data_IF_460830747648
#
_entry.id   IF_460830747648
#
_cell.length_a   1.000
_cell.length_b   1.000
_cell.length_c   1.000
_cell.angle_alpha   90.00
_cell.angle_beta   90.00
_cell.angle_gamma   90.00
#
_symmetry.space_group_name_H-M   'P 1'
#
loop_
_entity.id
_entity.type
_entity.pdbx_description
1 polymer ?
#
# COMPACT_ATOMS: atom_id res chain seq x y z
N UNK A 1 -24.70 -7.31 -1.06
CA UNK A 1 -24.64 -8.90 -1.00
C UNK A 1 -25.67 -9.24 -2.09
N UNK A 2 -25.55 -9.54 -3.02
CA UNK A 2 -26.25 -9.67 -4.28
C UNK A 2 -26.52 -11.81 -4.16
N UNK A 3 -27.86 -12.02 -3.87
CA UNK A 3 -28.56 -12.67 -3.90
C UNK A 3 -29.42 -14.01 -5.13
N UNK A 4 -28.76 -15.07 -5.67
CA UNK A 4 -29.78 -15.30 -7.08
C UNK A 4 -30.44 -16.14 -6.13
N UNK A 5 -32.11 -16.01 -6.32
CA UNK A 5 -33.17 -17.08 -6.06
C UNK A 5 -33.47 -17.95 -6.96
N UNK A 6 -34.09 -19.50 -6.51
CA UNK A 6 -34.50 -20.10 -7.57
C UNK A 6 -36.10 -19.70 -8.14
N UNK A 7 -36.26 -20.45 -8.89
CA UNK A 7 -37.97 -20.56 -9.14
C UNK A 7 -39.08 -20.83 -8.54
N UNK A 8 -38.49 -21.69 -7.66
CA UNK A 8 -39.18 -22.14 -6.41
C UNK A 8 -39.03 -21.42 -4.74
N UNK A 9 -38.27 -19.96 -4.67
CA UNK A 9 -38.20 -19.07 -3.36
C UNK A 9 -37.53 -19.64 -2.55
N UNK A 10 -36.84 -21.00 -3.08
CA UNK A 10 -35.65 -21.65 -2.18
C UNK A 10 -34.13 -20.55 -1.78
N UNK A 11 -33.89 -20.23 -0.71
CA UNK A 11 -32.72 -19.68 -0.55
C UNK A 11 -31.91 -20.68 -0.71
N UNK A 12 -30.62 -20.56 -1.80
CA UNK A 12 -30.05 -21.66 -2.07
C UNK A 12 -28.78 -21.29 -0.93
N UNK A 13 -28.82 -22.35 0.43
CA UNK A 13 -27.45 -22.49 1.11
C UNK A 13 -26.20 -22.26 0.57
N UNK A 14 -25.91 -21.71 -0.03
CA UNK A 14 -24.50 -21.41 -0.10
C UNK A 14 -23.38 -21.65 0.83
N UNK A 15 -23.04 -22.84 1.20
CA UNK A 15 -21.92 -23.64 2.02
C UNK A 15 -21.08 -24.90 1.36
N UNK A 16 -19.87 -25.21 1.89
CA UNK A 16 -18.92 -24.55 -0.01
C UNK A 16 -18.61 -25.83 -0.22
N UNK A 17 -18.61 -26.11 -1.59
CA UNK A 17 -17.92 -27.36 -2.52
C UNK A 17 -15.95 -27.17 -1.75
N UNK A 18 -15.87 -25.82 -1.15
CA UNK A 18 -14.54 -25.29 -0.82
C UNK A 18 -13.65 -26.45 0.47
N UNK A 19 -12.69 -26.64 0.27
CA UNK A 19 -11.86 -27.91 0.86
C UNK A 19 -11.57 -27.45 2.17
N UNK A 20 -11.35 -28.18 3.15
CA UNK A 20 -10.66 -28.20 4.39
C UNK A 20 -9.55 -28.73 4.33
N UNK A 21 -8.41 -27.88 3.89
CA UNK A 21 -7.15 -28.82 4.06
C UNK A 21 -6.23 -29.03 5.30
N UNK A 22 -6.17 -30.21 5.75
CA UNK A 22 -5.22 -31.09 6.39
C UNK A 22 -3.89 -30.87 6.23
N UNK A 23 -3.05 -30.67 6.95
CA UNK A 23 -1.77 -30.81 6.67
C UNK A 23 -0.42 -31.41 7.10
N UNK A 24 0.09 -31.88 7.11
CA UNK A 24 1.15 -33.08 7.64
C UNK A 24 1.86 -32.50 6.84
N UNK A 25 3.27 -33.10 8.02
CA UNK A 25 4.35 -33.48 7.81
C UNK A 25 5.69 -34.06 8.85
N UNK A 26 6.11 -35.18 8.27
CA UNK A 26 7.49 -35.67 8.61
C UNK A 26 8.60 -35.08 8.53
N UNK A 27 9.49 -34.94 9.66
CA UNK A 27 11.02 -34.57 9.26
C UNK A 27 12.37 -35.40 10.00
N UNK A 28 12.62 -35.29 8.93
CA UNK A 28 13.97 -36.46 9.07
C UNK A 28 14.79 -36.43 10.22
N UNK A 29 14.06 -35.61 10.99
CA UNK A 29 14.94 -35.52 12.60
C UNK A 29 14.01 -35.72 13.42
N UNK A 30 12.72 -36.40 12.89
CA UNK A 30 11.53 -36.91 13.91
C UNK A 30 11.75 -38.18 13.48
N UNK A 31 12.46 -38.81 12.72
CA UNK A 31 12.41 -40.11 12.13
C UNK A 31 13.43 -40.97 13.47
N UNK A 32 14.21 -40.30 13.62
CA UNK A 32 15.40 -41.07 14.93
C UNK A 32 14.21 -40.76 16.01
N UNK A 33 13.47 -40.24 16.38
CA UNK A 33 12.72 -40.23 18.20
C UNK A 33 11.80 -41.29 17.97
N UNK A 34 11.86 -42.53 17.37
CA UNK A 34 10.50 -43.56 17.37
C UNK A 34 9.48 -43.01 17.21
N UNK A 35 8.86 -43.80 16.55
CA UNK A 35 7.22 -44.88 16.20
C UNK A 35 6.18 -43.43 16.26
N UNK A 36 6.21 -42.54 17.49
CA UNK A 36 5.09 -42.18 18.05
C UNK A 36 4.53 -40.52 17.77
N UNK A 37 5.47 -40.43 16.42
CA UNK A 37 5.58 -38.69 15.81
C UNK A 37 4.99 -39.62 14.22
N UNK A 38 4.66 -40.54 14.17
CA UNK A 38 4.11 -41.16 12.72
C UNK A 38 3.41 -39.98 12.25
N UNK A 39 3.22 -39.78 10.74
CA UNK A 39 1.96 -39.05 10.23
C UNK A 39 0.29 -39.65 10.43
N UNK A 40 0.85 -40.47 10.85
CA UNK A 40 -0.71 -41.61 11.30
C UNK A 40 -1.44 -40.56 12.90
N UNK A 41 -0.36 -40.47 13.55
CA UNK A 41 -0.92 -39.88 14.49
C UNK A 41 -1.41 -38.19 14.44
N UNK A 42 -0.47 -37.55 13.38
CA UNK A 42 -0.94 -36.29 12.87
C UNK A 42 -2.61 -36.13 12.31
N UNK A 43 -2.39 -37.07 11.27
CA UNK A 43 -3.94 -37.36 10.52
C UNK A 43 -5.17 -37.68 11.31
N UNK A 44 -4.81 -38.50 12.98
CA UNK A 44 -6.08 -38.67 13.82
C UNK A 44 -6.56 -37.14 14.52
N UNK A 45 -5.29 -36.65 14.74
CA UNK A 45 -5.11 -35.59 15.36
C UNK A 45 -6.39 -34.69 14.77
N UNK A 46 -5.66 -34.23 13.63
CA UNK A 46 -6.69 -33.49 12.33
C UNK A 46 -7.83 -33.69 12.04
N UNK A 47 -8.26 -35.52 11.87
CA UNK A 47 -9.59 -35.55 11.63
C UNK A 47 -10.31 -35.41 12.73
N UNK A 48 -10.31 -35.96 13.72
CA UNK A 48 -10.77 -35.42 15.18
C UNK A 48 -11.25 -33.93 15.08
N UNK A 49 -10.43 -33.52 14.89
CA UNK A 49 -10.62 -31.50 15.05
C UNK A 49 -11.25 -31.41 14.15
N UNK A 50 -11.81 -31.31 12.98
CA UNK A 50 -12.35 -30.97 11.81
C UNK A 50 -13.69 -31.73 12.21
N UNK A 51 -14.05 -32.93 12.38
CA UNK A 51 -15.06 -33.33 12.75
C UNK A 51 -15.93 -32.66 14.12
N UNK A 52 -15.29 -32.87 15.22
CA UNK A 52 -15.59 -32.01 16.46
C UNK A 52 -16.42 -30.42 15.91
N UNK A 53 -15.62 -29.68 15.18
CA UNK A 53 -15.82 -28.24 14.63
C UNK A 53 -16.78 -28.46 13.45
N UNK A 54 -17.09 -29.53 12.38
CA UNK A 54 -17.86 -29.63 11.49
C UNK A 54 -17.58 -29.02 10.39
N UNK A 55 -16.29 -29.05 9.89
CA UNK A 55 -15.66 -28.34 9.19
C UNK A 55 -15.36 -29.84 7.88
N UNK A 56 -16.11 -29.43 6.69
CA UNK A 56 -16.49 -30.47 5.80
C UNK A 56 -15.42 -30.33 4.43
N UNK A 57 -15.35 -31.59 3.66
CA UNK A 57 -14.85 -31.43 2.66
C UNK A 57 -13.02 -31.51 3.07
N UNK A 58 -12.34 -32.69 3.88
CA UNK A 58 -11.36 -32.66 4.09
C UNK A 58 -10.38 -33.43 3.26
N UNK A 59 -9.40 -32.37 2.88
CA UNK A 59 -8.02 -33.23 2.01
C UNK A 59 -7.09 -33.17 2.81
N UNK A 60 -6.14 -34.36 2.93
CA UNK A 60 -4.71 -34.65 2.86
C UNK A 60 -3.82 -33.85 2.40
N UNK A 61 -2.68 -32.93 2.47
CA UNK A 61 -1.39 -32.67 2.01
C UNK A 61 -0.73 -33.32 2.91
N UNK A 62 0.33 -33.93 2.45
CA UNK A 62 1.32 -34.81 3.29
C UNK A 62 2.64 -34.65 2.33
N UNK A 63 4.01 -34.16 3.64
CA UNK A 63 5.04 -34.05 2.73
C UNK A 63 6.25 -35.25 3.79
N UNK A 64 6.98 -35.83 3.26
CA UNK A 64 7.44 -36.75 4.41
C UNK A 64 9.12 -36.88 3.82
N UNK A 65 9.64 -37.34 4.83
CA UNK A 65 11.15 -36.95 4.99
C UNK A 65 11.88 -35.29 4.77
N UNK A 66 11.12 -34.13 4.71
CA UNK A 66 11.72 -32.81 4.14
C UNK A 66 11.39 -32.14 5.29
N UNK A 67 12.83 -31.05 5.54
CA UNK A 67 13.53 -30.63 6.61
C UNK A 67 12.20 -29.05 6.60
N UNK A 68 12.28 -29.02 8.02
CA UNK A 68 11.20 -27.43 7.95
C UNK A 68 12.27 -26.66 7.72
N UNK A 69 13.31 -26.42 7.24
CA UNK A 69 14.33 -25.20 6.73
C UNK A 69 13.77 -25.23 5.14
N UNK A 70 13.46 -25.98 4.49
CA UNK A 70 12.83 -25.44 3.13
C UNK A 70 11.33 -25.14 3.02
N UNK A 71 11.15 -24.37 2.39
CA UNK A 71 9.38 -24.54 1.77
C UNK A 71 8.82 -24.95 0.40
N UNK A 72 10.41 -25.49 -0.26
CA UNK A 72 9.52 -25.67 -1.33
C UNK A 72 9.93 -26.87 -1.43
N UNK A 73 7.99 -27.70 -0.75
CA UNK A 73 7.74 -28.82 -0.80
C UNK A 73 6.70 -29.08 -1.42
N UNK A 74 6.19 -30.57 -2.14
CA UNK A 74 5.15 -31.09 -3.05
C UNK A 74 3.69 -30.56 -2.72
N UNK A 75 3.81 -30.82 -1.19
CA UNK A 75 2.57 -30.90 -0.60
C UNK A 75 2.03 -29.82 -0.07
N UNK A 76 2.82 -29.55 0.23
CA UNK A 76 2.98 -27.59 0.96
C UNK A 76 2.43 -26.53 -0.60
N UNK A 77 2.98 -26.78 -1.56
CA UNK A 77 3.12 -26.28 -3.58
C UNK A 77 1.43 -26.79 -3.31
N UNK A 78 1.23 -28.23 -3.60
CA UNK A 78 -0.20 -28.24 -3.66
C UNK A 78 -1.26 -27.83 -3.24
N UNK A 79 -1.42 -27.52 -1.67
CA UNK A 79 -2.57 -27.06 -1.06
C UNK A 79 -2.21 -25.56 -1.33
N UNK A 80 -1.17 -25.14 -1.48
CA UNK A 80 -1.13 -23.17 -1.57
C UNK A 80 -1.39 -22.94 -3.08
N UNK A 81 -1.16 -24.07 -4.30
CA UNK A 81 -2.03 -23.73 -5.34
C UNK A 81 -3.49 -23.60 -5.44
N UNK A 82 -4.35 -24.96 -4.71
CA UNK A 82 -5.13 -25.28 -4.26
C UNK A 82 -6.14 -23.73 -3.78
N UNK A 83 -5.23 -23.11 -2.95
CA UNK A 83 -5.51 -21.99 -2.32
C UNK A 83 -5.57 -20.82 -3.34
N UNK A 84 -4.90 -20.87 -4.10
CA UNK A 84 -4.92 -19.80 -4.99
C UNK A 84 -5.71 -19.99 -6.22
N UNK A 85 -6.58 -21.52 -6.58
CA UNK A 85 -7.52 -20.90 -6.97
C UNK A 85 -8.68 -21.02 -6.36
N UNK A 86 -8.75 -20.57 -4.95
CA UNK A 86 -10.04 -20.41 -4.34
C UNK A 86 -10.81 -21.87 -3.61
N UNK A 87 -10.00 -22.85 -3.97
CA UNK A 87 -10.59 -24.45 -3.83
C UNK A 87 -10.78 -24.34 -2.24
N UNK A 88 -9.95 -23.49 -1.12
CA UNK A 88 -9.62 -23.89 -0.07
C UNK A 88 -10.32 -23.01 0.90
N UNK A 89 -10.70 -23.33 1.60
CA UNK A 89 -11.81 -22.67 2.83
C UNK A 89 -10.96 -22.53 4.32
N UNK A 90 -10.41 -23.22 4.80
CA UNK A 90 -9.61 -23.50 5.37
C UNK A 90 -8.49 -24.41 5.31
N UNK A 91 -7.36 -24.49 6.32
CA UNK A 91 -6.11 -25.06 6.50
C UNK A 91 -5.95 -25.30 7.98
N UNK A 92 -5.42 -26.43 8.23
CA UNK A 92 -5.28 -27.27 9.94
C UNK A 92 -4.37 -27.24 9.91
N UNK A 93 -3.46 -27.56 10.68
CA UNK A 93 -2.20 -28.11 11.23
C UNK A 93 -1.79 -28.70 12.31
N UNK A 94 -1.14 -29.12 12.86
CA UNK A 94 -0.99 -29.99 14.32
C UNK A 94 -0.37 -28.74 15.16
N UNK A 95 0.76 -28.12 14.63
CA UNK A 95 1.57 -26.81 14.48
C UNK A 95 2.18 -26.52 13.82
N UNK A 96 2.48 -24.56 14.15
CA UNK A 96 3.35 -23.54 13.10
C UNK A 96 4.63 -24.87 12.67
N UNK A 97 5.26 -25.23 13.75
CA UNK A 97 6.51 -26.05 12.89
C UNK A 97 5.94 -26.74 11.95
N UNK A 98 5.03 -27.32 11.42
CA UNK A 98 4.79 -28.33 10.65
C UNK A 98 4.94 -27.47 8.84
N UNK A 99 4.15 -25.74 8.99
CA UNK A 99 4.43 -25.21 8.44
C UNK A 99 5.64 -24.56 7.78
N UNK A 100 6.76 -24.50 9.14
CA UNK A 100 8.42 -24.52 8.65
C UNK A 100 8.97 -23.69 9.77
N UNK A 101 10.05 -23.60 9.74
CA UNK A 101 11.33 -23.08 11.44
C UNK A 101 10.91 -21.66 10.70
N UNK A 102 11.24 -21.01 9.97
CA UNK A 102 11.23 -19.49 9.43
C UNK A 102 10.00 -18.77 9.81
N UNK A 103 10.10 -18.29 10.72
CA UNK A 103 8.78 -17.56 11.55
C UNK A 103 8.15 -16.43 11.00
N UNK A 104 9.43 -15.88 10.32
CA UNK A 104 8.47 -14.65 8.98
C UNK A 104 7.98 -15.06 7.86
N UNK A 105 8.34 -15.77 7.41
CA UNK A 105 7.45 -16.86 6.26
C UNK A 105 6.02 -17.21 6.53
N UNK A 106 6.45 -18.02 7.59
CA UNK A 106 5.30 -18.65 7.73
C UNK A 106 4.34 -17.42 8.65
N UNK A 107 5.03 -16.28 9.66
CA UNK A 107 3.55 -15.49 9.86
C UNK A 107 3.15 -14.85 8.35
N UNK A 108 3.61 -14.72 7.72
CA UNK A 108 3.66 -13.96 6.20
C UNK A 108 2.43 -14.35 5.67
N UNK A 109 2.40 -15.91 5.95
CA UNK A 109 1.34 -16.87 4.71
C UNK A 109 0.45 -17.05 5.87
N UNK A 110 -0.06 -17.14 7.51
CA UNK A 110 -0.88 -17.21 7.58
C UNK A 110 -1.67 -16.16 8.10
N UNK A 111 -0.69 -14.94 8.50
CA UNK A 111 -1.86 -13.28 8.93
C UNK A 111 -1.91 -12.71 7.62
N UNK A 112 -1.24 -12.90 6.67
CA UNK A 112 -1.55 -12.18 5.50
C UNK A 112 -2.09 -13.06 3.93
N UNK A 113 -1.50 -13.87 3.44
CA UNK A 113 -1.62 -14.29 2.64
C UNK A 113 -2.81 -15.52 2.56
N UNK A 114 -3.22 -15.92 3.82
CA UNK A 114 -4.25 -16.88 3.82
C UNK A 114 -5.38 -15.75 4.07
N UNK A 115 -5.53 -14.88 5.02
CA UNK A 115 -6.64 -13.83 4.84
C UNK A 115 -7.36 -13.07 3.89
N UNK A 116 -6.11 -12.61 2.92
CA UNK A 116 -6.29 -11.97 2.11
C UNK A 116 -7.03 -13.20 1.04
N UNK A 117 -7.37 -14.32 0.77
CA UNK A 117 -7.70 -15.29 0.45
C UNK A 117 -8.91 -15.68 0.81
N UNK A 118 -9.36 -15.11 2.33
CA UNK A 118 -10.26 -15.77 2.76
C UNK A 118 -10.47 -16.90 3.28
N UNK A 119 -9.18 -17.57 3.55
CA UNK A 119 -8.86 -18.92 3.75
C UNK A 119 -8.14 -18.56 5.48
N UNK A 120 -9.03 -19.57 6.33
CA UNK A 120 -9.09 -19.29 7.93
C UNK A 120 -8.03 -20.45 7.80
N UNK A 121 -7.17 -20.19 8.97
CA UNK A 121 -6.03 -20.69 9.31
C UNK A 121 -5.96 -21.52 11.07
N UNK A 122 -5.87 -22.55 11.11
CA UNK A 122 -6.18 -23.08 12.93
C UNK A 122 -4.76 -24.17 12.76
N UNK A 123 -3.76 -23.68 13.85
CA UNK A 123 -3.02 -24.67 14.38
C UNK A 123 -3.29 -25.06 16.03
N UNK A 124 -3.62 -26.18 15.96
CA UNK A 124 -4.38 -27.14 17.38
C UNK A 124 -3.53 -26.83 18.70
N UNK A 125 -2.06 -27.29 18.53
CA UNK A 125 -1.30 -27.34 19.41
C UNK A 125 -1.08 -25.79 19.78
N UNK A 126 -0.62 -24.94 19.18
CA UNK A 126 -0.32 -23.42 19.32
C UNK A 126 -1.63 -22.98 19.71
N UNK A 127 -2.83 -23.16 19.85
CA UNK A 127 -4.48 -22.69 20.17
C UNK A 127 -4.80 -21.30 18.88
N UNK A 128 -3.57 -21.62 17.94
CA UNK A 128 -4.00 -20.16 16.64
C UNK A 128 -5.28 -20.69 16.13
N UNK A 129 -6.14 -19.37 15.92
CA UNK A 129 -7.37 -19.68 15.27
C UNK A 129 -7.00 -18.07 14.88
N UNK A 130 -7.45 -17.53 13.11
CA UNK A 130 -7.46 -16.97 12.65
C UNK A 130 -8.58 -16.05 12.37
N UNK A 131 -9.08 -16.46 12.65
CA UNK A 131 -10.61 -16.30 13.10
C UNK A 131 -11.02 -15.76 14.53
N UNK A 132 -10.26 -16.18 15.34
CA UNK A 132 -10.65 -15.95 16.81
C UNK A 132 -9.65 -14.48 17.27
N UNK A 133 -9.22 -14.24 16.68
CA UNK A 133 -8.41 -12.29 16.66
C UNK A 133 -7.66 -12.47 17.95
N UNK A 134 -7.17 -13.52 18.93
CA UNK A 134 -6.24 -13.51 19.80
C UNK A 134 -4.79 -14.33 19.29
N UNK A 135 -3.76 -14.02 18.66
CA UNK A 135 -2.96 -14.23 18.19
C UNK A 135 -1.59 -14.04 18.85
N UNK A 136 -0.92 -14.76 19.50
CA UNK A 136 0.24 -13.99 19.97
C UNK A 136 1.20 -13.40 18.79
N UNK A 137 0.84 -13.48 17.71
CA UNK A 137 1.64 -12.82 16.77
C UNK A 137 1.23 -11.83 15.96
N UNK A 138 0.42 -10.94 17.05
CA UNK A 138 -0.01 -9.73 16.96
C UNK A 138 1.70 -8.89 16.63
N UNK A 139 2.51 -9.25 17.17
CA UNK A 139 3.99 -8.59 17.08
C UNK A 139 4.58 -9.03 15.56
N UNK A 140 4.24 -9.99 15.55
CA UNK A 140 5.16 -10.43 13.82
C UNK A 140 3.75 -9.51 12.73
N UNK A 141 3.15 -9.65 12.81
CA UNK A 141 1.67 -8.87 11.81
C UNK A 141 2.15 -7.75 11.70
N UNK A 142 2.77 -6.97 13.09
CA UNK A 142 2.73 -5.55 12.88
C UNK A 142 4.60 -5.35 12.53
N UNK A 143 5.14 -6.53 12.71
CA UNK A 143 6.55 -6.44 11.80
C UNK A 143 6.73 -6.33 10.33
N UNK A 144 5.89 -7.16 9.97
CA UNK A 144 5.23 -7.53 8.55
C UNK A 144 4.75 -6.37 7.72
N UNK A 145 3.68 -5.90 8.62
CA UNK A 145 3.12 -4.80 8.15
C UNK A 145 4.10 -3.25 8.11
N UNK A 146 4.94 -3.33 9.17
CA UNK A 146 5.87 -2.22 8.90
C UNK A 146 7.20 -1.97 7.85
N UNK A 147 7.05 -3.44 7.53
CA UNK A 147 8.48 -3.87 6.77
C UNK A 147 7.47 -3.70 4.96
N UNK A 148 6.30 -3.76 5.01
CA UNK A 148 5.47 -3.84 3.73
C UNK A 148 5.64 -2.37 3.53
N UNK A 149 5.50 -1.76 4.60
CA UNK A 149 4.88 0.09 4.40
C UNK A 149 6.45 0.77 4.31
N UNK A 150 7.28 -0.09 4.49
CA UNK A 150 8.75 0.31 4.39
C UNK A 150 9.55 0.35 3.17
N UNK A 151 8.81 -1.00 2.50
CA UNK A 151 9.18 -1.46 1.29
C UNK A 151 8.23 -0.56 -0.01
N UNK A 152 7.25 -0.68 0.25
CA UNK A 152 6.38 0.28 -0.74
C UNK A 152 6.65 1.98 -0.77
N UNK A 153 7.08 2.49 0.23
CA UNK A 153 7.88 3.63 0.56
C UNK A 153 9.53 3.56 -0.45
N UNK A 154 10.29 2.77 -0.28
CA UNK A 154 11.44 2.57 -1.00
C UNK A 154 11.24 2.86 -2.56
N UNK A 155 10.13 1.70 -3.08
CA UNK A 155 9.89 1.70 -4.50
C UNK A 155 9.45 3.31 -5.20
N UNK A 156 8.53 3.95 -4.00
CA UNK A 156 7.72 4.89 -4.72
C UNK A 156 9.62 6.54 -4.63
N UNK A 157 10.28 6.66 -3.35
CA UNK A 157 11.02 6.95 -3.50
C UNK A 157 12.07 6.63 -4.65
N UNK A 158 12.05 5.52 -5.06
CA UNK A 158 12.91 5.16 -6.65
C UNK A 158 12.74 5.84 -7.22
N UNK A 159 11.41 5.62 -7.79
CA UNK A 159 10.60 6.03 -9.05
C UNK A 159 10.75 7.61 -9.16
N UNK A 160 10.17 8.15 -8.35
CA UNK A 160 10.49 9.35 -7.87
C UNK A 160 11.68 10.05 -8.04
N UNK A 161 12.65 9.42 -7.53
CA UNK A 161 14.12 10.11 -7.99
C UNK A 161 15.03 10.00 -9.63
N UNK A 162 14.11 8.48 -10.11
CA UNK A 162 14.49 8.27 -11.60
C UNK A 162 13.82 8.95 -12.39
N UNK A 163 12.44 9.25 -12.09
CA UNK A 163 11.97 10.58 -12.98
C UNK A 163 12.71 12.42 -12.17
N UNK A 164 12.76 12.38 -11.32
CA UNK A 164 13.30 13.90 -10.75
C UNK A 164 15.11 13.59 -11.66
N UNK A 165 15.96 13.13 -11.71
CA UNK A 165 16.89 13.09 -12.75
C UNK A 165 17.06 12.75 -13.92
N UNK A 166 15.27 12.57 -14.55
CA UNK A 166 15.42 12.52 -15.71
C UNK A 166 15.30 14.09 -16.22
N UNK A 167 14.92 14.96 -15.86
CA UNK A 167 14.72 16.43 -15.49
C UNK A 167 13.23 16.84 -16.13
N UNK A 168 12.42 15.52 -15.21
CA UNK A 168 11.39 16.37 -15.21
C UNK A 168 10.83 16.66 -13.79
N UNK A 169 9.83 17.84 -14.23
CA UNK A 169 9.23 18.51 -12.87
C UNK A 169 8.68 16.90 -11.95
N UNK A 170 8.59 17.51 -10.86
CA UNK A 170 8.14 16.43 -10.14
C UNK A 170 7.15 16.96 -9.55
N UNK A 171 7.01 18.55 -9.30
CA UNK A 171 5.82 19.20 -8.37
C UNK A 171 4.32 19.23 -9.26
N UNK A 172 3.22 19.00 -8.44
CA UNK A 172 1.92 18.24 -8.52
C UNK A 172 1.66 19.80 -9.02
N UNK A 173 1.85 21.19 -8.36
CA UNK A 173 1.47 22.24 -8.67
C UNK A 173 2.29 22.92 -9.54
N UNK A 174 2.32 23.38 -10.75
CA UNK A 174 3.65 24.08 -11.56
C UNK A 174 3.68 25.60 -10.86
N UNK A 175 4.67 26.28 -11.11
CA UNK A 175 4.76 27.82 -10.31
C UNK A 175 3.69 28.80 -11.17
N UNK A 176 3.21 29.79 -10.44
CA UNK A 176 2.65 30.92 -10.88
C UNK A 176 3.36 31.38 -12.36
N UNK A 177 2.50 31.69 -13.36
CA UNK A 177 3.05 31.84 -14.65
C UNK A 177 3.24 30.63 -15.92
N UNK A 178 3.22 29.53 -15.18
CA UNK A 178 3.12 27.90 -15.85
C UNK A 178 2.30 27.06 -16.09
N UNK A 179 2.25 26.47 -16.63
CA UNK A 179 1.08 25.62 -16.72
C UNK A 179 1.30 23.91 -17.07
N UNK A 180 0.17 22.74 -17.05
CA UNK A 180 1.23 21.81 -17.27
C UNK A 180 0.93 21.58 -19.06
N UNK A 181 1.54 20.69 -20.11
CA UNK A 181 1.15 20.65 -20.79
C UNK A 181 -0.20 19.98 -21.11
N UNK A 182 -1.09 20.13 -21.75
CA UNK A 182 -2.55 19.03 -22.23
C UNK A 182 -2.13 17.66 -22.51
N UNK A 183 -0.81 18.00 -23.18
CA UNK A 183 -0.42 16.99 -24.16
C UNK A 183 0.44 15.78 -23.17
N UNK A 184 1.46 16.43 -22.65
CA UNK A 184 2.49 15.81 -21.64
C UNK A 184 2.47 16.40 -20.48
N UNK A 185 2.01 15.60 -19.32
CA UNK A 185 1.80 15.72 -18.04
C UNK A 185 3.18 16.69 -17.27
N UNK A 186 4.28 15.91 -17.78
CA UNK A 186 5.73 16.22 -16.94
C UNK A 186 6.33 17.28 -17.65
N UNK A 187 5.60 17.87 -18.51
CA UNK A 187 5.86 19.08 -19.72
C UNK A 187 5.34 20.72 -18.81
N UNK A 188 6.03 21.67 -18.86
CA UNK A 188 5.03 22.71 -18.26
C UNK A 188 5.53 24.01 -19.83
N UNK A 189 4.49 24.69 -19.88
CA UNK A 189 4.24 25.60 -20.88
C UNK A 189 4.21 26.81 -20.26
N UNK A 190 4.14 28.04 -20.83
CA UNK A 190 3.96 29.60 -20.17
C UNK A 190 2.60 29.46 -20.24
N UNK A 191 1.64 30.26 -19.40
CA UNK A 191 0.65 31.06 -19.36
C UNK A 191 1.00 32.15 -19.26
N UNK A 192 0.65 33.39 -20.62
CA UNK A 192 0.95 34.10 -20.71
C UNK A 192 0.65 35.10 -19.71
N UNK A 193 -0.78 34.63 -19.72
CA UNK A 193 -1.09 35.78 -18.70
C UNK A 193 -1.19 36.25 -17.58
N UNK A 194 -0.56 34.97 -16.55
CA UNK A 194 -0.19 34.74 -15.35
C UNK A 194 1.35 35.25 -15.60
N UNK A 195 1.87 35.02 -16.72
CA UNK A 195 3.77 35.42 -17.34
C UNK A 195 3.74 36.63 -16.73
N UNK A 196 2.82 37.60 -17.42
CA UNK A 196 3.06 39.14 -17.31
C UNK A 196 3.21 39.76 -16.31
N UNK A 197 2.50 39.05 -15.57
CA UNK A 197 2.02 39.69 -14.31
C UNK A 197 3.60 38.99 -13.12
N UNK A 198 4.08 37.86 -13.84
CA UNK A 198 5.22 37.42 -12.67
C UNK A 198 6.53 38.43 -13.52
N UNK A 199 6.68 38.75 -14.81
CA UNK A 199 7.52 40.01 -15.31
C UNK A 199 7.68 41.23 -14.82
N UNK A 200 5.85 41.58 -14.69
CA UNK A 200 5.98 42.96 -14.03
C UNK A 200 6.52 42.71 -12.43
N UNK A 201 6.26 41.80 -11.51
CA UNK A 201 6.70 41.82 -10.54
C UNK A 201 8.38 41.84 -10.09
N UNK A 202 9.19 41.52 -11.28
CA UNK A 202 10.49 41.11 -11.65
C UNK A 202 10.83 42.67 -11.55
N UNK A 203 10.13 43.58 -12.75
CA UNK A 203 10.27 44.69 -13.31
C UNK A 203 9.94 45.53 -12.11
N UNK A 204 8.80 45.75 -11.44
CA UNK A 204 8.92 46.43 -10.48
C UNK A 204 9.89 46.27 -8.61
N UNK A 205 10.19 45.12 -9.01
CA UNK A 205 11.36 44.70 -8.05
C UNK A 205 12.86 45.51 -8.84
N UNK A 206 13.11 45.53 -9.56
CA UNK A 206 14.20 46.16 -10.32
C UNK A 206 14.44 47.69 -10.66
N UNK A 207 12.92 48.25 -10.44
CA UNK A 207 12.22 49.73 -10.09
C UNK A 207 13.25 50.40 -8.48
N UNK A 208 13.59 48.94 -8.00
CA UNK A 208 13.60 49.65 -6.08
C UNK A 208 12.84 48.91 -5.22
N UNK A 209 11.44 48.82 -5.83
CA UNK A 209 10.05 48.40 -5.03
C UNK A 209 10.68 47.37 -4.08
N UNK A 210 10.23 47.11 -2.67
CA UNK A 210 10.00 45.91 -2.24
C UNK A 210 9.11 44.88 -2.00
N UNK A 211 8.93 44.00 -1.60
CA UNK A 211 7.92 43.19 -1.36
C UNK A 211 6.60 43.48 -1.14
N UNK A 212 6.82 43.85 0.00
CA UNK A 212 5.49 45.01 0.63
C UNK A 212 4.61 45.60 -0.40
N UNK A 213 5.52 46.42 -0.93
CA UNK A 213 5.29 47.66 -1.63
C UNK A 213 4.31 46.65 -2.73
N UNK A 214 5.38 46.08 -3.62
CA UNK A 214 4.50 45.33 -4.78
C UNK A 214 3.42 44.44 -4.55
N UNK A 215 3.26 44.10 -3.51
CA UNK A 215 2.13 43.38 -3.32
C UNK A 215 1.08 44.10 -2.89
N UNK A 216 1.25 45.47 -2.54
CA UNK A 216 0.35 46.37 -2.19
C UNK A 216 -0.10 47.13 -3.57
N UNK A 217 0.96 47.20 -4.75
CA UNK A 217 0.87 47.78 -6.10
C UNK A 217 -0.15 46.91 -6.47
N UNK A 218 0.11 45.30 -6.77
CA UNK A 218 -0.99 44.27 -7.11
C UNK A 218 -2.10 43.98 -6.35
N UNK A 219 -2.01 44.57 -5.39
CA UNK A 219 -3.92 44.42 -4.87
C UNK A 219 -4.57 45.64 -5.17
N UNK A 220 -3.82 46.39 -4.87
CA UNK A 220 -4.71 48.12 -5.77
C UNK A 220 -5.17 48.36 -6.86
N UNK A 221 -4.21 47.27 -7.92
CA UNK A 221 -4.60 47.06 -9.25
C UNK A 221 -5.56 46.25 -9.71
N UNK A 222 -6.19 45.33 -8.30
CA UNK A 222 -7.56 44.05 -8.53
C UNK A 222 -6.37 42.65 -9.04
N UNK A 223 -5.05 42.90 -9.41
CA UNK A 223 -4.56 41.25 -10.11
C UNK A 223 -5.06 40.11 -9.25
N UNK A 224 -5.57 39.18 -9.48
CA UNK A 224 -5.74 37.38 -8.72
C UNK A 224 -4.34 37.54 -8.25
N UNK A 225 -4.52 36.67 -6.94
CA UNK A 225 -3.49 36.05 -6.31
C UNK A 225 -3.54 34.74 -7.55
N UNK A 226 -2.56 33.82 -7.31
CA UNK A 226 -1.63 32.73 -7.59
C UNK A 226 -2.75 31.57 -7.61
N UNK A 227 -3.52 31.55 -6.07
CA UNK A 227 -4.48 30.32 -5.97
C UNK A 227 -5.98 30.68 -6.86
N UNK A 228 -6.09 32.45 -6.57
CA UNK A 228 -7.56 32.67 -7.13
C UNK A 228 -7.46 32.22 -8.51
N UNK A 229 -6.21 33.28 -9.27
CA UNK A 229 -6.58 32.71 -10.90
C UNK A 229 -6.18 31.25 -11.23
N UNK A 230 -5.63 30.24 -10.52
CA UNK A 230 -5.82 28.92 -10.48
C UNK A 230 -7.18 28.53 -10.76
N UNK A 231 -7.89 28.79 -9.78
CA UNK A 231 -9.28 28.44 -9.61
C UNK A 231 -10.37 29.46 -10.69
N UNK A 232 -10.11 30.25 -11.01
CA UNK A 232 -11.02 30.96 -12.11
C UNK A 232 -10.75 30.37 -13.32
N UNK A 233 -9.51 29.44 -14.10
CA UNK A 233 -9.21 28.99 -15.01
C UNK A 233 -9.94 27.28 -14.92
N UNK A 234 -10.41 26.94 -13.38
CA UNK A 234 -10.86 25.65 -13.70
C UNK A 234 -9.93 24.68 -12.89
N UNK A 235 -8.55 25.05 -12.68
CA UNK A 235 -7.98 24.27 -12.11
C UNK A 235 -7.16 23.79 -10.36
N UNK A 236 -6.71 23.32 -10.05
CA UNK A 236 -6.56 23.01 -8.39
C UNK A 236 -5.69 23.86 -8.07
N UNK A 237 -5.64 24.31 -6.47
CA UNK A 237 -4.57 25.08 -6.40
C UNK A 237 -3.61 24.79 -5.18
N UNK A 238 -2.87 24.84 -4.71
CA UNK A 238 -2.31 24.67 -3.69
C UNK A 238 -2.66 25.30 -2.04
N UNK A 239 -3.24 26.16 -2.30
CA UNK A 239 -3.89 26.95 -0.93
C UNK A 239 -5.36 27.23 -1.04
N UNK A 240 -6.64 27.89 -0.01
CA UNK A 240 -7.08 28.21 -0.52
C UNK A 240 -7.53 29.90 -0.98
N UNK A 241 -8.09 29.84 -1.51
CA UNK A 241 -8.56 31.16 -2.15
C UNK A 241 -9.42 32.44 -0.66
N UNK A 242 -9.11 33.25 -0.74
CA UNK A 242 -9.29 34.35 0.68
C UNK A 242 -10.58 34.67 0.01
N UNK A 243 -11.23 35.11 1.11
CA UNK A 243 -12.39 35.87 0.80
C UNK A 243 -12.27 37.39 -0.60
N UNK A 244 -11.03 37.91 0.04
CA UNK A 244 -10.46 38.42 -1.10
C UNK A 244 -9.68 38.23 -2.14
N UNK A 245 -9.82 37.87 -2.95
CA UNK A 245 -9.32 37.34 -4.43
C UNK A 245 -7.97 38.11 -4.95
N UNK A 246 -7.94 38.92 -4.46
CA UNK A 246 -6.84 40.10 -5.06
C UNK A 246 -5.58 40.39 -4.06
N UNK A 247 -5.97 39.89 -2.16
CA UNK A 247 -5.31 40.50 -1.29
C UNK A 247 -3.68 39.47 -1.83
N UNK A 248 -3.08 40.70 -2.27
CA UNK A 248 -1.44 39.88 -2.41
C UNK A 248 -0.70 39.96 -1.16
N UNK A 249 -0.11 38.52 -0.27
CA UNK A 249 1.09 39.24 0.70
C UNK A 249 2.19 39.24 0.18
N UNK A 250 3.11 40.13 0.71
CA UNK A 250 4.47 40.30 0.75
C UNK A 250 4.94 38.78 0.72
N UNK A 251 5.04 38.10 1.59
CA UNK A 251 5.56 36.11 0.91
C UNK A 251 5.39 36.01 -0.05
N UNK A 252 4.12 36.15 -0.67
CA UNK A 252 3.81 35.27 -1.97
C UNK A 252 4.53 35.87 -3.28
N UNK A 253 4.65 37.29 -2.81
CA UNK A 253 5.83 37.88 -4.13
C UNK A 253 7.60 38.00 -3.86
N UNK A 254 8.11 37.62 -2.29
CA UNK A 254 9.22 37.20 -2.18
C UNK A 254 9.21 35.49 -2.71
N UNK A 255 8.46 34.49 -2.20
CA UNK A 255 8.28 33.67 -3.06
C UNK A 255 8.27 33.45 -4.44
N UNK A 256 8.07 34.36 -5.12
CA UNK A 256 8.00 34.60 -6.79
C UNK A 256 9.48 34.98 -6.85
N UNK A 257 9.91 35.49 -6.53
CA UNK A 257 11.50 36.73 -6.78
C UNK A 257 12.36 35.43 -6.25
N UNK A 258 12.28 34.60 -5.47
CA UNK A 258 13.50 33.64 -5.30
C UNK A 258 13.02 32.38 -5.70
N UNK A 259 12.32 32.22 -6.85
CA UNK A 259 11.89 30.78 -7.25
C UNK A 259 13.16 30.84 -8.62
N UNK A 260 13.96 29.64 -8.31
CA UNK A 260 14.91 29.51 -9.70
C UNK A 260 14.21 28.94 -10.70
N UNK A 261 12.98 28.35 -10.71
CA UNK A 261 12.20 28.19 -11.82
C UNK A 261 11.94 29.39 -13.20
N UNK A 262 11.90 30.59 -12.58
CA UNK A 262 11.55 31.24 -13.87
C UNK A 262 13.30 31.95 -14.41
N UNK A 263 13.91 31.59 -13.86
CA UNK A 263 15.59 31.18 -14.62
C UNK A 263 15.57 30.37 -15.38
N UNK A 264 14.42 29.23 -15.83
CA UNK A 264 14.43 28.05 -16.87
C UNK A 264 15.19 27.07 -16.07
N UNK A 265 15.37 26.94 -14.71
CA UNK A 265 15.73 25.78 -13.98
C UNK A 265 14.77 24.67 -13.44
N UNK A 266 14.94 23.23 -13.67
CA UNK A 266 14.18 22.53 -13.07
C UNK A 266 14.59 22.20 -11.76
N UNK A 267 13.79 22.62 -11.09
CA UNK A 267 14.25 22.60 -9.28
C UNK A 267 13.53 21.47 -8.93
N UNK A 268 13.98 20.28 -8.76
CA UNK A 268 13.31 19.56 -7.95
C UNK A 268 14.12 18.69 -6.69
N UNK A 269 13.10 17.63 -5.93
CA UNK A 269 13.86 17.47 -4.59
C UNK A 269 13.65 18.25 -3.27
N UNK A 270 13.34 19.75 -3.79
CA UNK A 270 12.94 20.64 -2.14
C UNK A 270 12.64 20.38 -1.41
N UNK A 271 11.43 19.04 -1.30
CA UNK A 271 11.13 18.74 -0.05
C UNK A 271 11.54 17.31 0.32
N UNK A 272 11.69 16.61 0.73
CA UNK A 272 11.93 15.33 1.45
C UNK A 272 11.18 14.49 2.38
N UNK A 273 10.33 13.69 2.39
CA UNK A 273 9.81 13.09 3.89
C UNK A 273 11.42 11.80 4.08
N UNK A 274 12.22 12.12 5.32
CA UNK A 274 13.12 11.06 5.88
C UNK A 274 12.26 9.91 6.24
N UNK A 275 10.98 9.79 6.89
CA UNK A 275 10.43 8.25 7.13
C UNK A 275 9.23 8.02 6.97
N UNK A 276 8.76 7.34 6.42
CA UNK A 276 7.86 6.76 5.74
C UNK A 276 6.39 6.89 7.13
N UNK A 277 6.94 6.80 8.36
CA UNK A 277 6.11 6.90 9.68
C UNK A 277 5.65 8.78 9.40
N UNK A 278 6.25 9.67 9.02
CA UNK A 278 6.55 10.92 9.47
C UNK A 278 5.37 11.27 8.45
N UNK A 279 4.30 11.52 9.33
CA UNK A 279 2.90 11.83 8.61
C UNK A 279 2.96 13.55 7.80
N UNK A 280 3.91 14.32 8.42
CA UNK A 280 4.38 15.98 8.01
C UNK A 280 5.00 15.65 7.08
#
# INVERSE_FOLDING_TARGET
MNYQVDENGKIMNQQPEQITALYCRLSRDDELQGDSNSIVNQKSILSKYAEEHRLLNTRFFIDDGVSGTTFDRPGLNEMLALIDEEKVSTVIVKDMSRLGRDYLKVGLLTEIQLPEKGVRFIAINDGVDSNQGVSEFIAFRNVINEWYAKDTSKKIKAVFTAKGQSGKPLSTFPPYGYIKDPEDKNRWIVDEAAAEVVREIFRLCMEGNGPTKIARILSERRVLIPSAYAKSNGRSAPADVPADRCKWCDSTVAHILERKEYLGHTVNFKTYKESFRNKK
#
